data_IF_988866999691
#
_entry.id   IF_988866999691
#
_cell.length_a   1.000
_cell.length_b   1.000
_cell.length_c   1.000
_cell.angle_alpha   90.00
_cell.angle_beta   90.00
_cell.angle_gamma   90.00
#
_symmetry.space_group_name_H-M   'P 1'
#
loop_
_entity.id
_entity.type
_entity.pdbx_description
1 polymer ?
#
# COMPACT_ATOMS: atom_id res chain seq x y z
N UNK A 1 21.47 33.37 -38.57
CA UNK A 1 19.70 33.72 -38.44
C UNK A 1 19.27 32.04 -38.82
N UNK A 2 18.25 31.67 -37.78
CA UNK A 2 17.99 31.94 -36.54
C UNK A 2 17.19 30.46 -36.01
N UNK A 3 17.02 29.69 -35.54
CA UNK A 3 16.56 28.74 -35.23
C UNK A 3 15.20 28.73 -34.48
N UNK A 4 14.07 28.19 -35.33
CA UNK A 4 13.08 28.32 -34.57
C UNK A 4 12.68 26.99 -33.49
N UNK A 5 12.23 27.61 -32.32
CA UNK A 5 11.88 26.47 -31.07
C UNK A 5 10.32 26.27 -31.45
N UNK A 6 9.91 25.38 -31.41
CA UNK A 6 8.55 24.76 -31.60
C UNK A 6 8.25 24.59 -30.21
N UNK A 7 7.57 24.99 -29.55
CA UNK A 7 6.98 24.32 -28.08
C UNK A 7 5.73 23.90 -27.99
N UNK A 8 6.10 22.94 -27.63
CA UNK A 8 5.04 21.85 -27.15
C UNK A 8 3.41 22.02 -26.55
N UNK A 9 2.60 21.59 -27.29
CA UNK A 9 1.12 21.66 -27.56
C UNK A 9 0.27 20.73 -26.28
N UNK A 10 0.93 21.06 -24.68
CA UNK A 10 0.00 20.02 -23.80
C UNK A 10 -1.13 20.69 -22.89
N UNK A 11 -1.76 21.49 -23.15
CA UNK A 11 -2.91 21.94 -22.04
C UNK A 11 -4.42 21.12 -22.84
N UNK A 12 -4.12 20.65 -24.23
CA UNK A 12 -5.57 20.39 -24.89
C UNK A 12 -6.24 18.30 -24.27
N UNK A 13 -5.57 18.02 -23.86
CA UNK A 13 -6.25 16.40 -23.48
C UNK A 13 -7.22 16.20 -22.37
N UNK A 14 -6.84 17.24 -21.26
CA UNK A 14 -7.95 16.63 -20.23
C UNK A 14 -9.05 17.39 -20.34
N UNK A 15 -9.21 18.50 -20.83
CA UNK A 15 -10.66 18.85 -20.86
C UNK A 15 -11.49 18.03 -22.31
N UNK A 16 -11.01 17.76 -23.11
CA UNK A 16 -11.94 16.74 -23.90
C UNK A 16 -12.58 15.61 -23.43
N UNK A 17 -11.61 14.33 -22.47
CA UNK A 17 -11.81 13.53 -21.86
C UNK A 17 -13.23 13.79 -21.12
N UNK A 18 -13.43 14.78 -20.74
CA UNK A 18 -14.57 14.97 -19.29
C UNK A 18 -15.97 15.28 -20.37
N UNK A 19 -15.49 15.96 -21.28
CA UNK A 19 -16.70 16.49 -21.98
C UNK A 19 -17.44 15.18 -22.56
N UNK A 20 -16.48 14.29 -23.18
CA UNK A 20 -16.90 13.15 -24.01
C UNK A 20 -17.60 11.82 -22.95
N UNK A 21 -17.61 12.02 -21.46
CA UNK A 21 -18.15 11.26 -20.63
C UNK A 21 -19.59 11.64 -20.46
N UNK A 22 -19.98 13.06 -20.42
CA UNK A 22 -21.54 13.75 -20.39
C UNK A 22 -22.19 13.17 -21.32
N UNK A 23 -21.99 13.12 -22.12
CA UNK A 23 -23.07 12.96 -23.73
C UNK A 23 -23.30 11.90 -24.12
N UNK A 24 -22.98 10.71 -23.29
CA UNK A 24 -22.75 9.29 -23.29
C UNK A 24 -23.94 9.26 -23.00
N UNK A 25 -24.88 9.44 -22.05
CA UNK A 25 -25.72 8.68 -21.45
C UNK A 25 -27.18 8.77 -21.85
N UNK A 26 -27.26 10.29 -22.27
CA UNK A 26 -28.42 11.06 -22.93
C UNK A 26 -28.97 10.40 -23.88
N UNK A 27 -28.03 9.98 -25.44
CA UNK A 27 -28.22 10.13 -26.33
C UNK A 27 -28.52 8.27 -27.13
N UNK A 28 -28.29 7.65 -25.93
CA UNK A 28 -29.27 5.97 -26.35
C UNK A 28 -30.46 5.61 -25.72
N UNK A 29 -31.55 6.92 -25.28
CA UNK A 29 -32.41 7.05 -24.18
C UNK A 29 -33.78 7.60 -25.43
N UNK A 30 -33.18 8.25 -26.17
CA UNK A 30 -33.91 9.35 -26.92
C UNK A 30 -34.39 8.42 -27.88
N UNK A 31 -36.20 9.30 -28.20
CA UNK A 31 -36.82 8.34 -29.55
C UNK A 31 -35.97 8.53 -30.26
N UNK A 32 -35.12 9.32 -30.93
CA UNK A 32 -34.47 9.22 -31.99
C UNK A 32 -33.10 8.75 -31.90
N UNK A 33 -32.63 7.63 -31.36
CA UNK A 33 -31.02 6.96 -30.96
C UNK A 33 -30.80 6.52 -32.37
N UNK A 34 -29.00 6.25 -31.82
CA UNK A 34 -28.31 6.45 -32.63
C UNK A 34 -28.02 4.82 -33.01
N UNK A 35 -28.78 4.00 -33.58
CA UNK A 35 -28.01 2.74 -33.86
C UNK A 35 -27.53 2.32 -34.00
N UNK A 36 -26.54 1.93 -33.05
CA UNK A 36 -25.11 0.97 -33.21
C UNK A 36 -25.48 -0.46 -34.04
N UNK A 37 -24.80 -0.37 -34.81
CA UNK A 37 -24.83 -1.58 -35.89
C UNK A 37 -24.14 -2.74 -34.93
N UNK A 38 -24.27 -3.78 -34.74
CA UNK A 38 -23.60 -5.59 -34.48
C UNK A 38 -22.75 -5.25 -34.96
N UNK A 39 -21.35 -5.05 -34.36
CA UNK A 39 -19.57 -5.53 -34.89
C UNK A 39 -19.91 -6.99 -35.58
N UNK A 40 -19.38 -7.58 -36.58
CA UNK A 40 -18.56 -9.20 -36.69
C UNK A 40 -18.15 -9.73 -35.43
N UNK A 41 -17.01 -9.04 -34.72
CA UNK A 41 -16.38 -9.06 -33.45
C UNK A 41 -16.91 -9.82 -32.18
N UNK A 42 -18.44 -8.45 -32.20
CA UNK A 42 -19.20 -8.44 -30.96
C UNK A 42 -20.27 -10.06 -30.97
N UNK A 43 -19.90 -10.57 -32.34
CA UNK A 43 -21.41 -11.71 -33.04
C UNK A 43 -20.48 -13.02 -32.46
N UNK A 44 -18.93 -12.83 -32.98
CA UNK A 44 -17.86 -13.60 -32.34
C UNK A 44 -17.98 -13.99 -31.06
N UNK A 45 -17.37 -12.68 -30.01
CA UNK A 45 -17.55 -13.15 -28.86
C UNK A 45 -18.31 -13.16 -27.79
N UNK A 46 -19.84 -12.91 -28.67
CA UNK A 46 -20.79 -13.82 -28.07
C UNK A 46 -20.81 -15.61 -28.44
N UNK A 47 -20.91 -15.92 -29.43
CA UNK A 47 -20.40 -17.17 -29.25
C UNK A 47 -19.70 -17.90 -28.52
N UNK A 48 -18.30 -17.40 -28.31
CA UNK A 48 -17.51 -17.44 -27.40
C UNK A 48 -18.00 -17.73 -26.22
N UNK A 49 -18.39 -16.97 -25.37
CA UNK A 49 -19.38 -16.90 -24.01
C UNK A 49 -20.41 -17.71 -24.32
N UNK A 50 -21.00 -18.12 -25.25
CA UNK A 50 -22.18 -19.16 -25.63
C UNK A 50 -21.65 -20.62 -24.69
N UNK A 51 -20.49 -20.28 -25.85
CA UNK A 51 -19.99 -21.64 -25.25
C UNK A 51 -18.89 -22.18 -24.44
N UNK A 52 -18.72 -21.13 -23.75
CA UNK A 52 -18.23 -21.02 -22.48
C UNK A 52 -19.14 -21.48 -21.30
N UNK A 53 -20.30 -21.06 -21.71
CA UNK A 53 -21.75 -21.04 -20.92
C UNK A 53 -22.16 -22.67 -21.14
N UNK A 54 -22.27 -22.90 -22.31
CA UNK A 54 -22.77 -24.96 -22.42
C UNK A 54 -21.80 -25.76 -21.62
N UNK A 55 -20.36 -25.51 -21.66
CA UNK A 55 -19.61 -26.32 -21.19
C UNK A 55 -19.75 -26.21 -19.73
N UNK A 56 -19.93 -25.23 -18.74
CA UNK A 56 -19.98 -24.35 -17.68
C UNK A 56 -21.53 -25.70 -17.09
N UNK A 57 -22.16 -25.46 -18.12
CA UNK A 57 -23.74 -25.73 -17.86
C UNK A 57 -23.23 -27.35 -17.67
N UNK A 58 -22.72 -27.77 -18.40
CA UNK A 58 -22.34 -28.95 -18.92
C UNK A 58 -22.04 -30.05 -17.00
N UNK A 59 -21.05 -29.35 -16.72
CA UNK A 59 -20.57 -28.99 -15.42
C UNK A 59 -21.58 -29.11 -14.34
N UNK A 60 -22.23 -28.41 -14.42
CA UNK A 60 -23.16 -27.93 -13.21
C UNK A 60 -24.49 -29.21 -13.41
N UNK A 61 -24.52 -29.83 -14.41
CA UNK A 61 -25.86 -30.70 -14.44
C UNK A 61 -25.33 -32.20 -13.32
N UNK A 62 -24.09 -32.20 -12.78
CA UNK A 62 -23.80 -33.30 -12.79
C UNK A 62 -23.22 -33.10 -11.16
N UNK A 63 -24.01 -33.00 -10.01
CA UNK A 63 -23.53 -32.87 -8.78
C UNK A 63 -23.37 -34.23 -8.04
N UNK A 64 -21.85 -34.27 -7.30
CA UNK A 64 -21.19 -34.99 -7.07
C UNK A 64 -21.65 -35.59 -5.81
N UNK A 65 -22.81 -34.94 -4.78
CA UNK A 65 -23.64 -35.33 -3.61
C UNK A 65 -25.10 -35.01 -3.67
N UNK A 66 -25.87 -35.89 -3.59
CA UNK A 66 -27.24 -35.71 -3.20
C UNK A 66 -27.42 -34.14 -2.22
N UNK A 67 -28.93 -33.52 -2.20
CA UNK A 67 -29.29 -32.64 -1.13
C UNK A 67 -28.97 -33.17 0.04
N UNK A 68 -29.56 -34.38 0.12
CA UNK A 68 -29.57 -35.66 1.37
C UNK A 68 -27.98 -35.39 1.99
N UNK A 69 -27.31 -35.93 1.45
CA UNK A 69 -25.48 -36.32 1.66
C UNK A 69 -24.83 -34.87 2.03
N UNK A 70 -25.63 -33.66 1.21
CA UNK A 70 -25.10 -32.65 1.62
C UNK A 70 -25.43 -31.66 3.15
N UNK A 71 -26.22 -32.37 3.96
CA UNK A 71 -26.62 -31.70 4.80
C UNK A 71 -25.73 -32.01 5.61
N UNK A 72 -25.14 -30.98 6.45
CA UNK A 72 -23.84 -31.06 7.61
C UNK A 72 -22.94 -31.30 7.13
N UNK A 73 -22.57 -31.91 6.17
CA UNK A 73 -21.01 -32.26 5.52
C UNK A 73 -20.00 -31.80 6.06
N UNK A 74 -20.62 -30.30 6.18
CA UNK A 74 -19.03 -29.40 6.61
C UNK A 74 -19.67 -28.64 8.70
N UNK A 75 -20.27 -29.23 9.45
CA UNK A 75 -20.72 -28.86 10.13
C UNK A 75 -19.65 -28.81 11.01
N UNK A 76 -18.54 -30.09 11.41
CA UNK A 76 -17.16 -30.53 12.20
C UNK A 76 -16.43 -29.42 12.07
N UNK A 77 -16.31 -28.60 10.42
CA UNK A 77 -15.36 -27.62 10.26
C UNK A 77 -15.48 -26.17 11.03
N UNK A 78 -16.42 -26.26 11.81
CA UNK A 78 -17.03 -24.93 12.18
C UNK A 78 -16.76 -23.64 11.86
N UNK A 79 -16.69 -23.67 10.81
CA UNK A 79 -16.27 -22.27 9.64
C UNK A 79 -17.07 -21.40 10.10
N UNK A 80 -18.76 -21.13 10.03
CA UNK A 80 -19.14 -20.45 10.40
C UNK A 80 -19.23 -20.14 12.31
N UNK A 81 -19.34 -20.61 13.05
CA UNK A 81 -18.89 -20.07 14.13
C UNK A 81 -17.55 -19.39 14.65
N UNK A 82 -16.51 -20.10 14.33
CA UNK A 82 -15.30 -19.29 13.87
C UNK A 82 -15.28 -18.03 12.90
N UNK A 83 -15.98 -17.73 12.19
CA UNK A 83 -15.69 -16.57 11.30
C UNK A 83 -16.63 -15.44 12.39
N UNK A 84 -18.09 -15.39 12.63
CA UNK A 84 -18.95 -15.25 13.45
C UNK A 84 -18.20 -14.95 14.81
N UNK A 85 -17.63 -15.75 15.70
CA UNK A 85 -16.51 -15.00 17.04
C UNK A 85 -15.55 -14.14 16.44
N UNK A 86 -14.97 -14.73 15.37
CA UNK A 86 -13.82 -13.60 15.09
C UNK A 86 -14.98 -12.08 14.76
N UNK A 87 -15.86 -12.09 13.58
CA UNK A 87 -16.33 -10.28 13.88
C UNK A 87 -16.99 -9.67 15.19
N UNK A 88 -17.60 -10.83 15.88
CA UNK A 88 -17.67 -10.87 17.43
C UNK A 88 -16.48 -9.79 17.95
N UNK A 89 -15.23 -10.64 18.11
CA UNK A 89 -14.31 -10.42 18.86
C UNK A 89 -13.39 -8.86 18.00
N UNK A 90 -13.51 -8.76 16.64
CA UNK A 90 -13.14 -7.44 16.32
C UNK A 90 -14.19 -6.19 16.19
N UNK A 91 -15.54 -6.62 16.68
CA UNK A 91 -16.29 -5.47 17.13
C UNK A 91 -15.38 -5.06 18.63
N UNK A 92 -15.94 -6.17 19.57
CA UNK A 92 -15.43 -5.77 20.96
C UNK A 92 -14.43 -5.29 20.90
N UNK A 93 -12.99 -5.63 20.58
CA UNK A 93 -11.52 -5.19 20.46
C UNK A 93 -12.15 -3.31 20.13
N UNK A 94 -12.93 -3.28 19.44
CA UNK A 94 -12.61 -1.49 19.07
C UNK A 94 -13.37 -0.74 20.66
N UNK A 95 -14.12 -1.17 21.35
CA UNK A 95 -14.89 -1.04 22.87
C UNK A 95 -13.79 -1.49 23.59
N UNK A 96 -12.98 -2.34 23.98
CA UNK A 96 -11.90 -3.11 24.86
C UNK A 96 -10.88 -2.54 24.92
N UNK A 97 -10.89 -1.34 24.75
CA UNK A 97 -10.04 -0.26 24.93
C UNK A 97 -9.41 0.24 26.31
N UNK A 98 -9.13 -0.49 27.34
CA UNK A 98 -8.78 0.32 28.58
C UNK A 98 -7.99 1.18 28.56
N UNK A 99 -8.33 2.55 29.23
CA UNK A 99 -7.48 3.89 29.81
C UNK A 99 -7.08 2.94 31.41
N UNK A 100 -5.76 3.12 31.52
CA UNK A 100 -5.05 3.11 32.87
C UNK A 100 -4.81 4.44 33.58
N UNK A 101 -4.63 4.54 34.89
CA UNK A 101 -4.33 5.61 35.12
C UNK A 101 -2.80 6.43 35.45
N UNK A 102 -1.83 5.32 34.97
CA UNK A 102 -0.62 5.55 34.83
C UNK A 102 -0.39 5.91 33.25
N UNK A 103 -1.36 5.99 32.48
CA UNK A 103 -1.43 6.44 30.60
C UNK A 103 -2.33 8.07 30.59
N UNK A 104 -3.18 7.96 32.07
CA UNK A 104 -3.68 9.23 32.01
C UNK A 104 -2.63 10.02 32.77
N UNK A 105 -2.18 9.76 33.37
CA UNK A 105 -1.01 10.52 34.47
C UNK A 105 0.73 10.85 33.90
N UNK A 106 1.06 10.31 32.86
CA UNK A 106 2.19 10.20 32.33
C UNK A 106 2.49 11.47 31.89
N UNK A 107 1.15 12.37 31.09
CA UNK A 107 1.93 13.62 31.24
C UNK A 107 1.78 15.03 31.99
N UNK A 108 1.67 14.48 33.30
CA UNK A 108 2.35 15.30 34.41
C UNK A 108 3.76 15.47 34.68
N UNK A 109 4.60 14.28 34.02
CA UNK A 109 5.86 14.25 34.66
C UNK A 109 6.69 14.94 33.54
N UNK A 110 5.90 15.67 32.37
CA UNK A 110 7.04 16.23 31.46
C UNK A 110 7.91 17.76 32.38
N UNK A 111 7.66 18.08 33.53
CA UNK A 111 8.07 18.46 34.82
C UNK A 111 8.83 18.07 35.46
N UNK A 112 9.11 16.91 35.66
CA UNK A 112 9.81 16.45 36.30
C UNK A 112 11.80 16.58 35.48
N UNK A 113 12.19 17.78 35.57
CA UNK A 113 13.13 18.64 35.19
C UNK A 113 14.16 17.89 36.29
N UNK A 114 15.18 16.72 36.24
CA UNK A 114 16.32 16.56 37.00
C UNK A 114 16.74 17.50 37.48
N UNK A 115 16.86 17.80 38.80
CA UNK A 115 17.72 18.86 39.08
C UNK A 115 18.90 18.48 38.49
N UNK A 116 19.59 19.31 37.86
CA UNK A 116 21.21 18.95 37.12
C UNK A 116 21.82 19.65 38.02
N UNK A 117 22.21 19.12 39.09
CA UNK A 117 23.53 19.52 40.34
C UNK A 117 24.28 19.51 39.46
N UNK A 118 24.80 21.21 39.14
CA UNK A 118 26.05 21.45 38.31
C UNK A 118 27.03 21.13 38.52
N UNK A 119 27.27 20.02 39.36
CA UNK A 119 28.74 19.50 39.91
C UNK A 119 28.90 18.08 39.46
N UNK A 120 28.37 16.98 38.67
CA UNK A 120 28.42 15.94 38.55
C UNK A 120 27.68 16.01 37.15
N UNK A 121 29.03 16.13 36.18
CA UNK A 121 28.92 15.55 34.29
C UNK A 121 30.62 14.96 34.41
N UNK A 122 31.22 14.19 34.83
CA UNK A 122 32.34 13.00 33.73
C UNK A 122 32.33 14.19 31.81
N UNK A 123 33.15 15.14 31.96
CA UNK A 123 33.18 15.42 30.04
C UNK A 123 33.73 14.34 29.53
N UNK A 124 33.34 12.59 29.92
CA UNK A 124 34.42 12.04 29.19
C UNK A 124 33.71 10.33 28.54
N UNK A 125 32.48 11.14 28.26
CA UNK A 125 31.72 10.30 27.16
C UNK A 125 31.28 10.48 25.70
N UNK A 126 32.05 11.64 25.22
CA UNK A 126 31.27 12.45 24.10
C UNK A 126 32.15 11.77 22.69
N UNK A 127 33.03 10.75 22.83
CA UNK A 127 33.84 10.04 21.42
C UNK A 127 33.86 8.66 21.16
N UNK A 128 33.60 8.16 22.28
CA UNK A 128 34.03 6.43 22.00
C UNK A 128 32.42 6.30 21.22
N UNK A 129 31.49 6.67 21.61
CA UNK A 129 30.18 6.41 21.51
C UNK A 129 30.37 6.20 19.80
N UNK A 130 31.00 7.52 19.65
CA UNK A 130 30.39 7.79 17.80
C UNK A 130 31.46 7.09 17.04
N UNK A 131 32.61 6.56 17.78
CA UNK A 131 33.42 5.69 16.88
C UNK A 131 32.74 4.34 16.51
N UNK A 132 32.22 4.21 18.08
CA UNK A 132 31.38 2.64 17.75
C UNK A 132 30.27 2.72 17.02
N UNK A 133 29.57 3.76 16.81
CA UNK A 133 28.07 4.20 16.16
C UNK A 133 28.54 4.12 14.70
N UNK A 134 29.61 5.26 13.91
CA UNK A 134 30.28 4.72 13.03
C UNK A 134 30.76 3.36 12.15
N UNK A 135 31.59 2.69 12.86
CA UNK A 135 31.93 0.97 13.05
C UNK A 135 31.12 0.35 12.78
N UNK A 136 29.39 0.52 12.99
CA UNK A 136 28.26 -0.23 12.98
C UNK A 136 28.20 -0.22 11.55
N UNK A 137 27.56 1.26 11.46
CA UNK A 137 27.35 1.81 10.29
C UNK A 137 27.83 1.04 8.40
N UNK A 138 29.38 1.12 8.59
CA UNK A 138 30.32 0.90 7.64
C UNK A 138 30.19 0.03 7.25
N UNK A 139 30.17 -1.95 7.89
CA UNK A 139 29.70 -2.82 7.92
C UNK A 139 28.47 -3.59 7.24
N UNK A 140 27.56 -2.97 6.68
CA UNK A 140 26.34 -3.54 6.58
C UNK A 140 25.79 -2.35 4.73
N UNK A 141 26.83 -2.77 4.17
CA UNK A 141 26.21 -2.91 2.54
C UNK A 141 26.69 -3.74 1.69
N UNK A 142 26.61 -4.65 1.25
CA UNK A 142 26.85 -5.40 0.12
C UNK A 142 25.50 -5.40 -0.57
N UNK A 143 25.28 -4.35 -1.82
CA UNK A 143 24.63 -4.36 -2.61
C UNK A 143 24.76 -5.62 -3.68
N UNK A 144 23.33 -6.42 -3.55
CA UNK A 144 23.46 -7.69 -4.22
C UNK A 144 23.32 -7.48 -5.60
N UNK A 145 22.84 -6.18 -6.09
CA UNK A 145 22.55 -5.91 -7.62
C UNK A 145 23.72 -5.11 -8.59
N UNK A 146 24.95 -4.81 -8.23
CA UNK A 146 25.92 -4.43 -8.75
C UNK A 146 27.31 -4.94 -8.30
N UNK A 147 27.27 -5.69 -9.56
CA UNK A 147 28.91 -6.31 -9.46
C UNK A 147 30.34 -5.10 -9.55
N UNK A 148 30.58 -4.75 -9.29
CA UNK A 148 31.08 -3.46 -9.53
C UNK A 148 32.04 -3.18 -7.98
N UNK A 149 33.14 -3.14 -8.23
CA UNK A 149 34.21 -2.65 -7.18
C UNK A 149 34.98 -1.30 -6.93
N UNK A 150 33.77 -0.12 -7.13
CA UNK A 150 33.55 1.13 -6.34
C UNK A 150 32.84 1.88 -5.36
N UNK A 151 32.39 1.35 -4.18
CA UNK A 151 31.26 1.62 -3.69
C UNK A 151 31.18 3.29 -2.95
N UNK A 152 32.18 3.65 -2.95
CA UNK A 152 32.49 4.71 -1.95
C UNK A 152 32.01 6.39 -2.34
N UNK A 153 32.11 6.55 -3.52
CA UNK A 153 32.43 7.35 -4.49
C UNK A 153 30.93 8.22 -4.50
N UNK A 154 29.89 7.12 -4.73
CA UNK A 154 28.20 7.21 -4.66
C UNK A 154 27.40 7.90 -3.99
N UNK A 155 27.80 8.05 -2.65
CA UNK A 155 27.14 7.91 -0.83
C UNK A 155 27.21 10.08 -0.52
N UNK A 156 28.53 10.64 -1.46
CA UNK A 156 28.88 11.45 -1.01
C UNK A 156 28.53 12.90 -1.31
N UNK A 157 28.16 12.74 -2.82
CA UNK A 157 27.59 13.72 -3.46
C UNK A 157 26.14 14.02 -3.42
N UNK A 158 25.62 13.53 -2.78
CA UNK A 158 24.16 13.86 -2.94
C UNK A 158 23.63 14.19 -1.22
N UNK A 159 24.46 14.83 -0.77
CA UNK A 159 24.09 15.10 1.19
C UNK A 159 24.90 16.73 1.12
N UNK A 160 25.12 17.42 0.25
CA UNK A 160 25.79 18.72 0.18
C UNK A 160 25.00 20.02 -0.55
N UNK A 161 24.11 19.11 -1.35
CA UNK A 161 23.00 19.58 -2.52
C UNK A 161 21.61 19.99 -2.35
N UNK A 162 21.29 19.03 -1.47
CA UNK A 162 20.04 19.00 -0.86
C UNK A 162 18.90 19.86 0.24
N UNK A 163 19.55 21.27 0.14
CA UNK A 163 19.07 22.09 0.84
C UNK A 163 17.34 22.46 0.24
N UNK A 164 16.60 21.91 0.94
CA UNK A 164 15.00 22.51 0.35
C UNK A 164 14.14 21.37 -0.55
N UNK A 165 13.94 19.72 -0.43
CA UNK A 165 13.50 19.11 -1.46
C UNK A 165 13.36 17.61 -0.52
N UNK A 166 12.77 17.85 0.64
CA UNK A 166 12.06 16.83 1.53
C UNK A 166 10.88 16.37 1.11
N UNK A 167 10.52 15.55 0.17
CA UNK A 167 9.20 14.38 0.86
C UNK A 167 9.40 13.22 -0.47
N UNK A 168 9.93 13.55 -1.92
CA UNK A 168 9.95 13.12 -2.78
C UNK A 168 10.97 11.71 -2.93
N UNK A 169 11.68 12.01 -2.38
CA UNK A 169 13.14 10.92 -2.53
C UNK A 169 13.32 10.28 -1.39
N UNK A 170 11.99 10.11 -0.25
CA UNK A 170 12.02 8.87 0.35
C UNK A 170 11.13 7.85 0.13
N UNK A 171 10.01 8.30 -0.81
CA UNK A 171 9.02 7.16 -1.54
C UNK A 171 10.35 6.29 -2.70
N UNK A 172 10.47 6.68 -3.41
CA UNK A 172 11.74 6.22 -4.43
C UNK A 172 12.37 5.07 -3.80
N UNK A 173 13.23 5.28 -2.44
CA UNK A 173 14.12 4.61 -1.32
C UNK A 173 13.29 3.51 -1.18
N UNK A 174 12.25 3.55 -0.62
CA UNK A 174 11.57 2.41 0.02
C UNK A 174 11.05 1.36 -1.03
N UNK A 175 10.88 1.65 -2.45
CA UNK A 175 10.39 0.66 -3.30
C UNK A 175 11.60 -0.03 -3.90
N UNK A 176 13.15 0.14 -3.73
CA UNK A 176 14.27 -0.28 -4.11
C UNK A 176 14.40 -1.60 -3.10
N UNK A 177 13.60 -1.24 -1.53
CA UNK A 177 14.11 -2.69 -0.96
C UNK A 177 12.90 -3.64 -0.64
N UNK A 178 11.95 -3.56 -1.77
CA UNK A 178 10.82 -4.87 -1.98
C UNK A 178 9.71 -4.73 -1.45
N UNK A 179 10.25 -3.97 -0.21
CA UNK A 179 9.19 -4.26 1.12
C UNK A 179 7.54 -3.59 0.52
N UNK A 180 7.27 -3.84 -0.53
CA UNK A 180 5.44 -3.39 -0.77
C UNK A 180 4.75 -4.76 0.17
N UNK A 181 4.22 -4.46 1.43
CA UNK A 181 3.45 -5.02 2.33
C UNK A 181 2.82 -4.89 3.70
N UNK A 182 4.14 -3.95 4.13
CA UNK A 182 3.42 -4.13 6.21
C UNK A 182 2.97 -2.66 6.37
N UNK A 183 1.31 -2.80 6.33
CA UNK A 183 0.52 -1.52 7.13
C UNK A 183 1.37 -1.61 7.80
N UNK A 184 1.46 -0.55 8.57
CA UNK A 184 2.61 0.35 9.71
C UNK A 184 1.11 1.00 10.81
N UNK A 185 0.49 -0.41 10.94
CA UNK A 185 -0.52 -0.07 12.10
C UNK A 185 -0.39 -1.12 12.99
N UNK A 186 0.79 -1.31 14.40
CA UNK A 186 0.86 -1.90 15.51
C UNK A 186 2.37 -2.43 15.99
N UNK A 187 3.00 -1.30 16.35
CA UNK A 187 4.49 -1.58 16.90
C UNK A 187 4.74 -1.02 17.99
N UNK A 188 3.56 -0.41 19.09
CA UNK A 188 3.92 -0.22 20.10
C UNK A 188 3.31 -0.78 21.70
N UNK A 189 3.86 -2.46 21.43
CA UNK A 189 3.41 -3.12 22.96
C UNK A 189 4.69 -3.99 23.11
N UNK A 190 5.88 -3.38 23.69
CA UNK A 190 5.92 -4.73 24.58
C UNK A 190 7.53 -3.82 24.89
N UNK A 191 7.30 -2.81 25.86
CA UNK A 191 7.99 -3.08 27.16
C UNK A 191 7.29 -2.01 28.72
#
# INVERSE_FOLDING_TARGET
MGERQVFPRQIKSTLLSKVSAIYKTDIELKKDRIVKPVTKKAVELLKKDLALEEENMFYLRHPFLTREQSAGHARYLQKYETRLQKYRNQRNEKFAKHRTLKNELSHLKTKEQWEFTAGSLPIYIGLEWWKAMYALFAKRTRCTTCNSQYAPLCQISAIILMGSAQTQAMESWWNCIGLTGAKWSNIQRQR
#
